data_IF_398696832799
#
_entry.id   IF_398696832799
#
_cell.length_a   1.000
_cell.length_b   1.000
_cell.length_c   1.000
_cell.angle_alpha   90.00
_cell.angle_beta   90.00
_cell.angle_gamma   90.00
#
_symmetry.space_group_name_H-M   'P 1'
#
loop_
_entity.id
_entity.type
_entity.pdbx_description
1 polymer ?
2 non-polymer ?
3 non-polymer ?
4 non-polymer ?
5 water ?
#
# COMPACT_ATOMS: atom_id res chain seq x y z
N UNK A 1 -14.98 5.69 3.90
CA UNK A 1 -16.02 5.90 4.90
C UNK A 1 -16.67 4.63 5.43
N UNK A 2 -16.17 4.21 6.62
CA UNK A 2 -16.80 3.02 7.22
C UNK A 2 -17.86 3.58 8.18
N UNK A 3 -18.87 2.76 8.33
CA UNK A 3 -19.95 3.07 9.26
C UNK A 3 -19.43 3.20 10.68
N UNK A 4 -20.00 4.10 11.43
CA UNK A 4 -19.63 4.32 12.84
C UNK A 4 -20.61 3.53 13.70
N UNK A 5 -20.14 2.54 14.44
CA UNK A 5 -21.07 1.74 15.27
C UNK A 5 -21.80 2.64 16.26
N UNK A 6 -23.03 2.22 16.49
CA UNK A 6 -23.95 2.85 17.41
C UNK A 6 -24.80 1.72 18.03
N UNK A 7 -24.62 1.51 19.32
CA UNK A 7 -23.70 2.20 20.21
C UNK A 7 -22.25 1.99 19.77
N UNK A 8 -21.41 2.93 20.16
CA UNK A 8 -19.99 2.91 19.83
C UNK A 8 -19.22 1.84 20.63
N UNK A 9 -19.30 0.64 20.15
CA UNK A 9 -18.70 -0.58 20.61
C UNK A 9 -18.12 -1.40 19.44
N UNK A 10 -17.12 -2.19 19.84
CA UNK A 10 -16.38 -3.07 18.92
C UNK A 10 -17.36 -4.11 18.39
N UNK A 11 -17.17 -4.49 17.15
CA UNK A 11 -18.02 -5.62 16.61
C UNK A 11 -17.02 -6.51 15.87
N UNK A 12 -17.46 -7.69 15.50
CA UNK A 12 -16.55 -8.63 14.80
C UNK A 12 -16.12 -8.15 13.44
N UNK A 13 -16.70 -7.10 12.88
CA UNK A 13 -16.24 -6.59 11.56
C UNK A 13 -14.84 -6.00 11.75
N UNK A 14 -14.48 -5.69 12.99
CA UNK A 14 -13.18 -5.09 13.31
C UNK A 14 -12.12 -6.13 13.56
N UNK A 15 -12.46 -7.38 13.48
CA UNK A 15 -11.48 -8.43 13.76
C UNK A 15 -10.19 -8.33 12.95
N UNK A 16 -9.05 -8.50 13.68
CA UNK A 16 -7.76 -8.54 13.01
C UNK A 16 -7.24 -9.97 12.97
N UNK A 17 -7.76 -10.85 13.79
CA UNK A 17 -7.34 -12.25 13.93
C UNK A 17 -6.18 -12.43 14.88
N UNK A 18 -5.75 -11.36 15.50
CA UNK A 18 -4.76 -11.33 16.56
C UNK A 18 -5.62 -11.04 17.82
N UNK A 19 -5.83 -12.08 18.59
CA UNK A 19 -6.70 -11.98 19.77
C UNK A 19 -6.26 -10.92 20.73
N UNK A 20 -5.00 -10.78 20.99
CA UNK A 20 -4.50 -9.75 21.91
C UNK A 20 -4.80 -8.38 21.34
N UNK A 21 -4.58 -8.18 20.06
CA UNK A 21 -4.89 -6.89 19.44
C UNK A 21 -6.39 -6.59 19.53
N UNK A 22 -7.21 -7.54 19.17
CA UNK A 22 -8.67 -7.37 19.20
C UNK A 22 -9.11 -7.01 20.62
N UNK A 23 -8.66 -7.70 21.64
CA UNK A 23 -9.04 -7.38 23.05
C UNK A 23 -8.64 -5.98 23.39
N UNK A 24 -7.47 -5.54 22.96
CA UNK A 24 -7.08 -4.14 23.23
C UNK A 24 -7.97 -3.16 22.54
N UNK A 25 -8.30 -3.46 21.27
CA UNK A 25 -9.18 -2.54 20.51
C UNK A 25 -10.50 -2.30 21.22
N UNK A 26 -11.05 -3.35 21.78
CA UNK A 26 -12.29 -3.27 22.55
C UNK A 26 -12.15 -2.23 23.64
N UNK A 27 -10.98 -2.09 24.22
CA UNK A 27 -10.80 -1.12 25.28
C UNK A 27 -10.80 0.26 24.67
N UNK A 28 -10.40 0.41 23.42
CA UNK A 28 -10.35 1.78 22.86
C UNK A 28 -11.78 2.21 22.52
N UNK A 29 -12.57 1.32 22.00
CA UNK A 29 -14.01 1.67 21.75
C UNK A 29 -14.68 2.13 23.04
N UNK A 30 -14.50 1.35 24.08
CA UNK A 30 -15.07 1.68 25.41
C UNK A 30 -14.63 3.05 25.90
N UNK A 31 -13.37 3.39 25.79
CA UNK A 31 -12.82 4.66 26.20
C UNK A 31 -13.52 5.82 25.46
N UNK A 32 -13.73 5.69 24.15
CA UNK A 32 -14.40 6.74 23.37
C UNK A 32 -15.86 6.76 23.78
N UNK A 33 -16.49 5.62 23.97
CA UNK A 33 -17.89 5.63 24.41
C UNK A 33 -18.03 6.39 25.74
N UNK A 34 -17.21 6.08 26.75
CA UNK A 34 -17.31 6.82 28.02
C UNK A 34 -17.18 8.31 27.79
N UNK A 35 -16.26 8.78 26.96
CA UNK A 35 -16.13 10.22 26.76
C UNK A 35 -17.40 10.79 26.14
N UNK A 36 -18.08 10.00 25.31
CA UNK A 36 -19.32 10.47 24.63
C UNK A 36 -20.42 10.58 25.68
N UNK A 37 -20.37 9.79 26.73
CA UNK A 37 -21.33 9.86 27.83
C UNK A 37 -21.04 11.04 28.77
N UNK A 38 -19.80 11.37 29.00
CA UNK A 38 -19.29 12.40 29.87
C UNK A 38 -17.83 12.73 29.59
N UNK A 39 -17.61 13.90 29.06
CA UNK A 39 -16.27 14.38 28.73
C UNK A 39 -15.59 14.89 29.99
N UNK A 40 -15.07 13.95 30.78
CA UNK A 40 -14.33 14.36 32.01
C UNK A 40 -12.91 13.75 32.04
N UNK A 41 -12.21 14.03 33.11
CA UNK A 41 -10.86 13.62 33.40
C UNK A 41 -10.75 12.12 33.60
N UNK A 42 -11.61 11.46 34.33
CA UNK A 42 -11.54 10.03 34.50
C UNK A 42 -11.62 9.27 33.16
N UNK A 43 -12.60 9.68 32.41
CA UNK A 43 -12.84 9.05 31.08
C UNK A 43 -11.68 9.26 30.17
N UNK A 44 -11.15 10.48 30.13
CA UNK A 44 -10.00 10.72 29.27
C UNK A 44 -8.76 9.91 29.74
N UNK A 45 -8.53 9.83 31.02
CA UNK A 45 -7.41 9.07 31.57
C UNK A 45 -7.48 7.61 31.10
N UNK A 46 -8.69 7.07 31.25
CA UNK A 46 -8.91 5.69 30.87
C UNK A 46 -8.56 5.43 29.40
N UNK A 47 -9.11 6.28 28.53
CA UNK A 47 -8.85 6.17 27.13
C UNK A 47 -7.35 6.41 26.87
N UNK A 48 -6.78 7.41 27.44
CA UNK A 48 -5.38 7.76 27.20
C UNK A 48 -4.48 6.60 27.64
N UNK A 49 -4.75 6.01 28.79
CA UNK A 49 -3.94 4.87 29.28
C UNK A 49 -4.09 3.73 28.26
N UNK A 50 -5.29 3.32 27.97
CA UNK A 50 -5.49 2.19 27.02
C UNK A 50 -4.89 2.39 25.67
N UNK A 51 -4.96 3.57 25.14
CA UNK A 51 -4.38 3.95 23.87
C UNK A 51 -2.86 3.87 23.88
N UNK A 52 -2.25 4.50 24.88
CA UNK A 52 -0.77 4.50 24.94
C UNK A 52 -0.31 3.06 24.97
N UNK A 53 -0.95 2.29 25.80
CA UNK A 53 -0.58 0.87 25.97
C UNK A 53 -0.79 0.10 24.66
N UNK A 54 -1.97 0.25 24.08
CA UNK A 54 -2.24 -0.52 22.84
C UNK A 54 -1.23 -0.14 21.77
N UNK A 55 -1.05 1.14 21.55
CA UNK A 55 -0.13 1.62 20.51
C UNK A 55 1.27 1.06 20.70
N UNK A 56 1.76 1.02 21.93
CA UNK A 56 3.09 0.45 22.17
C UNK A 56 3.10 -1.07 21.96
N UNK A 57 2.14 -1.78 22.43
CA UNK A 57 2.08 -3.23 22.21
C UNK A 57 2.02 -3.56 20.73
N UNK A 58 1.18 -2.82 20.02
CA UNK A 58 1.03 -3.17 18.58
C UNK A 58 2.30 -2.88 17.85
N UNK A 59 2.98 -1.82 18.24
CA UNK A 59 4.27 -1.40 17.72
C UNK A 59 5.30 -2.51 17.93
N UNK A 60 5.24 -3.07 19.15
CA UNK A 60 6.17 -4.15 19.47
C UNK A 60 5.91 -5.36 18.59
N UNK A 61 4.65 -5.69 18.42
CA UNK A 61 4.30 -6.81 17.52
C UNK A 61 4.82 -6.59 16.10
N UNK A 62 4.73 -5.37 15.59
CA UNK A 62 5.22 -5.00 14.27
C UNK A 62 6.74 -5.17 14.22
N UNK A 63 7.43 -4.72 15.23
CA UNK A 63 8.88 -4.83 15.31
C UNK A 63 9.36 -6.25 15.35
N UNK A 64 8.62 -7.15 15.93
CA UNK A 64 9.05 -8.54 16.11
C UNK A 64 9.21 -9.29 14.80
N UNK A 65 8.59 -8.81 13.74
CA UNK A 65 8.72 -9.40 12.42
C UNK A 65 9.36 -8.38 11.49
N UNK A 66 9.91 -7.30 12.01
CA UNK A 66 10.51 -6.25 11.21
C UNK A 66 9.54 -5.78 10.13
N UNK A 67 8.29 -5.55 10.49
CA UNK A 67 7.25 -5.08 9.58
C UNK A 67 7.70 -3.83 8.84
N UNK A 68 7.57 -3.91 7.52
CA UNK A 68 7.98 -2.85 6.61
C UNK A 68 7.15 -1.59 6.77
N UNK A 69 5.93 -1.67 7.26
CA UNK A 69 5.09 -0.46 7.42
C UNK A 69 5.19 0.18 8.77
N UNK A 70 6.13 -0.24 9.59
CA UNK A 70 6.21 0.28 10.97
C UNK A 70 6.28 1.77 11.08
N UNK A 71 7.20 2.43 10.41
CA UNK A 71 7.42 3.85 10.60
C UNK A 71 6.17 4.66 10.39
N UNK A 72 5.51 4.35 9.29
CA UNK A 72 4.31 5.11 8.93
C UNK A 72 3.23 4.82 9.92
N UNK A 73 3.18 3.59 10.39
CA UNK A 73 2.12 3.21 11.37
C UNK A 73 2.40 3.87 12.71
N UNK A 74 3.64 3.93 13.10
CA UNK A 74 3.96 4.58 14.39
C UNK A 74 3.57 6.04 14.33
N UNK A 75 3.88 6.68 13.21
CA UNK A 75 3.57 8.12 13.07
C UNK A 75 2.09 8.38 13.23
N UNK A 76 1.23 7.54 12.69
CA UNK A 76 -0.22 7.67 12.81
C UNK A 76 -0.68 7.58 14.26
N UNK A 77 -0.14 6.60 14.96
CA UNK A 77 -0.41 6.42 16.41
C UNK A 77 -0.04 7.66 17.21
N UNK A 78 1.18 8.10 16.98
CA UNK A 78 1.71 9.28 17.66
C UNK A 78 0.84 10.51 17.42
N UNK A 79 0.36 10.68 16.21
CA UNK A 79 -0.50 11.85 15.91
C UNK A 79 -1.77 11.75 16.75
N UNK A 80 -2.28 10.56 16.93
CA UNK A 80 -3.52 10.43 17.75
C UNK A 80 -3.22 10.71 19.22
N UNK A 81 -2.11 10.18 19.74
CA UNK A 81 -1.76 10.48 21.16
C UNK A 81 -1.77 12.00 21.39
N UNK A 82 -1.15 12.66 20.44
CA UNK A 82 -1.02 14.13 20.46
C UNK A 82 -2.40 14.76 20.62
N UNK A 83 -3.34 14.21 19.88
CA UNK A 83 -4.74 14.69 19.94
C UNK A 83 -5.30 14.41 21.34
N UNK A 84 -5.00 13.24 21.89
CA UNK A 84 -5.51 12.95 23.21
C UNK A 84 -4.86 13.88 24.23
N UNK A 85 -3.59 14.20 24.05
CA UNK A 85 -2.85 15.03 24.99
C UNK A 85 -3.22 16.52 24.90
N UNK A 86 -3.88 16.91 23.84
CA UNK A 86 -4.30 18.31 23.65
C UNK A 86 -5.82 18.28 23.44
N UNK A 87 -6.48 17.38 24.12
CA UNK A 87 -7.91 17.08 24.00
C UNK A 87 -8.79 18.35 24.06
N UNK A 88 -9.57 18.49 23.02
CA UNK A 88 -10.48 19.57 22.75
C UNK A 88 -11.94 19.13 22.91
N UNK A 89 -12.24 17.92 23.25
CA UNK A 89 -13.59 17.42 23.40
C UNK A 89 -14.26 16.99 22.10
N UNK A 90 -13.53 16.92 21.01
CA UNK A 90 -14.11 16.49 19.73
C UNK A 90 -14.25 14.97 19.69
N UNK A 91 -15.35 14.49 20.24
CA UNK A 91 -15.62 13.06 20.29
C UNK A 91 -15.85 12.48 18.90
N UNK A 92 -16.37 13.31 18.04
CA UNK A 92 -16.73 12.88 16.66
C UNK A 92 -15.48 12.49 15.91
N UNK A 93 -14.47 13.33 16.07
CA UNK A 93 -13.19 13.09 15.45
C UNK A 93 -12.69 11.70 15.91
N UNK A 94 -12.69 11.56 17.23
CA UNK A 94 -12.16 10.30 17.80
C UNK A 94 -12.93 9.11 17.29
N UNK A 95 -14.24 9.13 17.23
CA UNK A 95 -15.01 7.98 16.79
C UNK A 95 -14.65 7.57 15.36
N UNK A 96 -14.50 8.60 14.55
CA UNK A 96 -14.12 8.37 13.16
C UNK A 96 -12.69 7.84 13.09
N UNK A 97 -11.79 8.57 13.78
CA UNK A 97 -10.37 8.20 13.75
C UNK A 97 -10.20 6.73 14.03
N UNK A 98 -10.77 6.23 15.12
CA UNK A 98 -10.52 4.84 15.48
C UNK A 98 -11.06 3.89 14.44
N UNK A 99 -12.29 4.05 13.98
CA UNK A 99 -12.85 3.10 13.00
C UNK A 99 -11.97 3.01 11.78
N UNK A 100 -11.60 4.18 11.28
CA UNK A 100 -10.76 4.28 10.08
C UNK A 100 -9.39 3.64 10.27
N UNK A 101 -8.81 3.92 11.43
CA UNK A 101 -7.45 3.41 11.72
C UNK A 101 -7.41 1.90 11.69
N UNK A 102 -8.35 1.29 12.39
CA UNK A 102 -8.33 -0.16 12.42
C UNK A 102 -8.57 -0.73 11.01
N UNK A 103 -9.66 -0.28 10.42
CA UNK A 103 -10.09 -0.85 9.10
C UNK A 103 -9.20 -0.52 7.96
N UNK A 104 -8.36 0.50 7.96
CA UNK A 104 -7.41 0.71 6.90
C UNK A 104 -5.95 0.60 7.34
N UNK A 105 -5.47 1.00 8.49
CA UNK A 105 -4.03 0.95 8.84
C UNK A 105 -3.67 -0.34 9.55
N UNK A 106 -4.42 -0.72 10.56
CA UNK A 106 -4.17 -1.99 11.22
C UNK A 106 -4.46 -3.14 10.29
N UNK A 107 -5.53 -3.02 9.47
CA UNK A 107 -5.84 -4.20 8.60
C UNK A 107 -4.70 -4.52 7.66
N UNK A 108 -3.88 -3.54 7.32
CA UNK A 108 -2.75 -3.77 6.45
C UNK A 108 -1.65 -4.61 7.07
N UNK A 109 -1.55 -4.78 8.38
CA UNK A 109 -0.45 -5.64 8.85
C UNK A 109 -0.86 -7.08 8.89
N UNK A 110 -2.13 -7.41 8.75
CA UNK A 110 -2.63 -8.81 8.83
C UNK A 110 -1.90 -9.73 7.86
N UNK A 111 -1.39 -10.82 8.41
CA UNK A 111 -0.61 -11.80 7.67
C UNK A 111 0.87 -11.46 7.59
N UNK A 112 1.28 -10.30 8.08
CA UNK A 112 2.67 -9.85 7.98
C UNK A 112 3.40 -9.76 9.30
N UNK A 113 2.66 -9.90 10.36
CA UNK A 113 3.24 -9.84 11.72
C UNK A 113 2.63 -11.00 12.49
N UNK B 1 -12.17 -35.38 4.45
CA UNK B 1 -11.12 -36.10 3.63
C UNK B 1 -10.43 -35.12 2.70
N UNK B 2 -9.21 -34.77 3.10
CA UNK B 2 -8.46 -33.73 2.37
C UNK B 2 -7.30 -34.30 1.60
N UNK B 3 -7.01 -33.58 0.54
CA UNK B 3 -5.87 -33.89 -0.31
C UNK B 3 -4.56 -33.85 0.48
N UNK B 4 -3.68 -34.70 0.00
CA UNK B 4 -2.32 -34.82 0.52
C UNK B 4 -1.43 -34.01 -0.40
N UNK B 5 -0.88 -32.91 0.13
CA UNK B 5 -0.02 -32.08 -0.70
C UNK B 5 1.14 -32.90 -1.22
N UNK B 6 1.54 -32.58 -2.44
CA UNK B 6 2.73 -33.28 -3.01
C UNK B 6 3.52 -32.17 -3.71
N UNK B 7 4.73 -31.83 -3.30
CA UNK B 7 5.51 -32.45 -2.23
C UNK B 7 4.83 -32.19 -0.91
N UNK B 8 5.11 -33.01 0.06
CA UNK B 8 4.55 -32.91 1.42
C UNK B 8 5.15 -31.77 2.24
N UNK B 9 4.59 -30.61 2.00
CA UNK B 9 4.91 -29.36 2.64
C UNK B 9 3.63 -28.55 2.87
N UNK B 10 3.82 -27.74 3.91
CA UNK B 10 2.75 -26.87 4.39
C UNK B 10 2.29 -25.94 3.29
N UNK B 11 1.01 -25.65 3.23
CA UNK B 11 0.58 -24.61 2.22
C UNK B 11 -0.40 -23.70 2.98
N UNK B 12 -0.76 -22.58 2.39
CA UNK B 12 -1.60 -21.61 3.13
C UNK B 12 -3.01 -22.10 3.33
N UNK B 13 -3.42 -23.21 2.74
CA UNK B 13 -4.77 -23.76 2.98
C UNK B 13 -4.84 -24.29 4.41
N UNK B 14 -3.68 -24.46 5.03
CA UNK B 14 -3.58 -24.97 6.41
C UNK B 14 -3.53 -23.85 7.44
N UNK B 15 -3.50 -22.61 7.05
CA UNK B 15 -3.45 -21.51 7.99
C UNK B 15 -4.51 -21.58 9.07
N UNK B 16 -4.11 -21.39 10.30
CA UNK B 16 -5.02 -21.35 11.43
C UNK B 16 -5.14 -19.88 11.82
N UNK B 17 -4.27 -19.04 11.32
CA UNK B 17 -4.22 -17.60 11.64
C UNK B 17 -3.60 -17.32 13.01
N UNK B 18 -3.08 -18.33 13.65
CA UNK B 18 -2.24 -18.22 14.87
C UNK B 18 -0.80 -18.42 14.30
N UNK B 19 -0.05 -17.38 14.03
CA UNK B 19 1.27 -17.49 13.38
C UNK B 19 2.21 -18.44 14.07
N UNK B 20 2.24 -18.49 15.37
CA UNK B 20 3.10 -19.40 16.12
C UNK B 20 2.75 -20.85 15.79
N UNK B 21 1.45 -21.12 15.77
CA UNK B 21 0.87 -22.42 15.46
C UNK B 21 1.24 -22.82 14.03
N UNK B 22 0.95 -21.90 13.11
CA UNK B 22 1.27 -22.20 11.70
C UNK B 22 2.75 -22.50 11.57
N UNK B 23 3.61 -21.70 12.21
CA UNK B 23 5.09 -21.91 12.04
C UNK B 23 5.49 -23.27 12.59
N UNK B 24 4.96 -23.64 13.77
CA UNK B 24 5.19 -24.98 14.25
C UNK B 24 4.68 -26.05 13.30
N UNK B 25 3.49 -25.85 12.75
CA UNK B 25 2.95 -26.83 11.77
C UNK B 25 3.90 -27.11 10.62
N UNK B 26 4.51 -26.09 10.07
CA UNK B 26 5.50 -26.17 9.03
C UNK B 26 6.58 -27.16 9.43
N UNK B 27 6.97 -27.18 10.70
CA UNK B 27 8.00 -28.15 11.08
C UNK B 27 7.52 -29.58 11.11
N UNK B 28 6.24 -29.83 11.35
CA UNK B 28 5.71 -31.22 11.35
C UNK B 28 5.69 -31.71 9.89
N UNK B 29 5.27 -30.85 8.96
CA UNK B 29 5.23 -31.27 7.54
C UNK B 29 6.65 -31.73 7.11
N UNK B 30 7.62 -30.91 7.49
CA UNK B 30 9.04 -31.16 7.12
C UNK B 30 9.50 -32.46 7.75
N UNK B 31 9.13 -32.68 8.98
CA UNK B 31 9.49 -33.89 9.73
C UNK B 31 8.97 -35.10 8.94
N UNK B 32 7.72 -35.08 8.54
CA UNK B 32 7.15 -36.22 7.78
C UNK B 32 7.82 -36.30 6.41
N UNK B 33 8.12 -35.19 5.78
CA UNK B 33 8.82 -35.21 4.51
C UNK B 33 10.14 -35.94 4.65
N UNK B 34 10.98 -35.65 5.62
CA UNK B 34 12.24 -36.35 5.80
C UNK B 34 12.08 -37.86 5.94
N UNK B 35 11.16 -38.31 6.72
CA UNK B 35 10.91 -39.74 6.93
C UNK B 35 10.55 -40.37 5.58
N UNK B 36 9.82 -39.57 4.82
CA UNK B 36 9.40 -40.05 3.49
C UNK B 36 10.61 -40.16 2.59
N UNK B 37 11.74 -39.54 2.91
CA UNK B 37 12.93 -39.64 2.06
C UNK B 37 13.88 -40.70 2.57
N UNK B 38 13.98 -40.84 3.87
CA UNK B 38 14.90 -41.81 4.48
C UNK B 38 14.32 -42.13 5.83
N UNK B 39 13.89 -43.35 6.00
CA UNK B 39 13.31 -43.69 7.32
C UNK B 39 14.48 -44.06 8.22
N UNK B 40 14.99 -43.06 8.91
CA UNK B 40 16.13 -43.34 9.84
C UNK B 40 15.85 -42.68 11.18
N UNK B 41 16.78 -42.85 12.12
CA UNK B 41 16.68 -42.27 13.46
C UNK B 41 16.84 -40.75 13.48
N UNK B 42 17.69 -40.12 12.71
CA UNK B 42 17.83 -38.67 12.73
C UNK B 42 16.50 -38.01 12.36
N UNK B 43 15.91 -38.56 11.32
CA UNK B 43 14.64 -37.98 10.83
C UNK B 43 13.50 -38.14 11.78
N UNK B 44 13.43 -39.31 12.42
CA UNK B 44 12.38 -39.57 13.39
C UNK B 44 12.58 -38.75 14.66
N UNK B 45 13.78 -38.44 15.06
CA UNK B 45 14.06 -37.68 16.29
C UNK B 45 13.58 -36.25 16.08
N UNK B 46 13.93 -35.82 14.87
CA UNK B 46 13.56 -34.49 14.39
C UNK B 46 12.06 -34.35 14.39
N UNK B 47 11.32 -35.28 13.77
CA UNK B 47 9.85 -35.22 13.78
C UNK B 47 9.35 -35.37 15.23
N UNK B 48 9.80 -36.31 16.00
CA UNK B 48 9.37 -36.54 17.35
C UNK B 48 9.53 -35.30 18.25
N UNK B 49 10.69 -34.67 18.20
CA UNK B 49 10.94 -33.44 18.97
C UNK B 49 9.92 -32.38 18.60
N UNK B 50 9.86 -32.02 17.33
CA UNK B 50 8.89 -31.01 16.86
C UNK B 50 7.46 -31.32 17.23
N UNK B 51 7.06 -32.58 17.16
CA UNK B 51 5.71 -33.02 17.49
C UNK B 51 5.43 -32.83 18.97
N UNK B 52 6.36 -33.33 19.78
CA UNK B 52 6.14 -33.17 21.22
C UNK B 52 6.05 -31.69 21.59
N UNK B 53 6.91 -30.87 21.02
CA UNK B 53 6.97 -29.44 21.37
C UNK B 53 5.68 -28.78 20.92
N UNK B 54 5.33 -29.02 19.63
CA UNK B 54 4.08 -28.38 19.12
C UNK B 54 2.87 -28.80 19.91
N UNK B 55 2.69 -30.09 20.16
CA UNK B 55 1.50 -30.53 20.91
C UNK B 55 1.41 -29.88 22.26
N UNK B 56 2.51 -29.79 22.99
CA UNK B 56 2.41 -29.13 24.32
C UNK B 56 2.12 -27.65 24.20
N UNK B 57 2.76 -26.91 23.34
CA UNK B 57 2.47 -25.48 23.18
C UNK B 57 1.02 -25.22 22.84
N UNK B 58 0.53 -26.03 21.87
CA UNK B 58 -0.84 -25.89 21.40
C UNK B 58 -1.80 -26.17 22.56
N UNK B 59 -1.48 -27.20 23.30
CA UNK B 59 -2.23 -27.55 24.50
C UNK B 59 -2.22 -26.40 25.48
N UNK B 60 -1.10 -25.75 25.64
CA UNK B 60 -0.98 -24.60 26.55
C UNK B 60 -1.88 -23.46 26.10
N UNK B 61 -1.80 -23.24 24.79
CA UNK B 61 -2.65 -22.17 24.21
C UNK B 61 -4.13 -22.45 24.47
N UNK B 62 -4.59 -23.67 24.32
CA UNK B 62 -5.97 -24.07 24.59
C UNK B 62 -6.32 -23.81 26.05
N UNK B 63 -5.46 -24.22 26.96
CA UNK B 63 -5.66 -24.04 28.41
C UNK B 63 -5.78 -22.57 28.81
N UNK B 64 -5.04 -21.71 28.18
CA UNK B 64 -5.06 -20.28 28.51
C UNK B 64 -6.41 -19.63 28.39
N UNK B 65 -7.32 -20.21 27.65
CA UNK B 65 -8.66 -19.69 27.45
C UNK B 65 -9.69 -20.73 27.89
N UNK B 66 -9.25 -21.68 28.67
CA UNK B 66 -10.04 -22.82 29.17
C UNK B 66 -10.89 -23.43 28.07
N UNK B 67 -10.24 -23.73 26.94
CA UNK B 67 -10.95 -24.30 25.78
C UNK B 67 -11.73 -25.54 26.18
N UNK B 68 -12.99 -25.51 25.76
CA UNK B 68 -13.94 -26.62 26.03
C UNK B 68 -13.60 -27.91 25.31
N UNK B 69 -12.88 -27.91 24.21
CA UNK B 69 -12.55 -29.14 23.48
C UNK B 69 -11.16 -29.64 23.69
N UNK B 70 -10.62 -29.22 24.83
CA UNK B 70 -9.24 -29.60 25.16
C UNK B 70 -8.98 -31.08 25.29
N UNK B 71 -9.77 -31.70 26.14
CA UNK B 71 -9.59 -33.13 26.52
C UNK B 71 -9.59 -34.03 25.32
N UNK B 72 -10.51 -33.79 24.38
CA UNK B 72 -10.56 -34.60 23.17
C UNK B 72 -9.36 -34.31 22.29
N UNK B 73 -8.98 -33.04 22.32
CA UNK B 73 -7.84 -32.61 21.49
C UNK B 73 -6.59 -33.23 22.05
N UNK B 74 -6.37 -33.16 23.35
CA UNK B 74 -5.15 -33.73 23.95
C UNK B 74 -5.11 -35.21 23.70
N UNK B 75 -6.21 -35.90 23.85
CA UNK B 75 -6.18 -37.39 23.57
C UNK B 75 -5.80 -37.68 22.14
N UNK B 76 -6.21 -36.92 21.13
CA UNK B 76 -5.77 -37.13 19.76
C UNK B 76 -4.24 -37.02 19.67
N UNK B 77 -3.73 -35.98 20.32
CA UNK B 77 -2.29 -35.68 20.29
C UNK B 77 -1.50 -36.85 20.83
N UNK B 78 -1.91 -37.27 22.03
CA UNK B 78 -1.24 -38.37 22.77
C UNK B 78 -1.24 -39.66 21.96
N UNK B 79 -2.28 -39.94 21.19
CA UNK B 79 -2.34 -41.18 20.39
C UNK B 79 -1.23 -41.16 19.35
N UNK B 80 -1.07 -40.01 18.75
CA UNK B 80 -0.08 -39.80 17.68
C UNK B 80 1.34 -39.85 18.24
N UNK B 81 1.60 -39.22 19.35
CA UNK B 81 2.93 -39.32 19.99
C UNK B 81 3.26 -40.81 20.13
N UNK B 82 2.26 -41.50 20.65
CA UNK B 82 2.32 -42.94 20.88
C UNK B 82 2.73 -43.71 19.63
N UNK B 83 2.17 -43.42 18.47
CA UNK B 83 2.55 -44.05 17.22
C UNK B 83 4.00 -43.73 16.90
N UNK B 84 4.39 -42.50 17.25
CA UNK B 84 5.78 -42.12 16.96
C UNK B 84 6.70 -42.88 17.90
N UNK B 85 6.28 -43.10 19.13
CA UNK B 85 7.14 -43.83 20.09
C UNK B 85 7.23 -45.31 19.73
N UNK B 86 6.35 -45.80 18.89
CA UNK B 86 6.40 -47.22 18.44
C UNK B 86 6.46 -47.24 16.93
N UNK B 87 7.20 -46.31 16.32
CA UNK B 87 7.31 -46.11 14.88
C UNK B 87 7.41 -47.46 14.14
N UNK B 88 6.58 -47.57 13.12
CA UNK B 88 6.47 -48.76 12.26
C UNK B 88 6.86 -48.51 10.81
N UNK B 89 7.13 -47.28 10.46
CA UNK B 89 7.56 -46.95 9.10
C UNK B 89 6.38 -46.60 8.24
N UNK B 90 5.22 -46.61 8.88
CA UNK B 90 4.01 -46.27 8.08
C UNK B 90 3.94 -44.75 7.87
N UNK B 91 4.59 -44.30 6.84
CA UNK B 91 4.70 -42.89 6.45
C UNK B 91 3.37 -42.38 5.92
N UNK B 92 2.62 -43.31 5.33
CA UNK B 92 1.34 -42.96 4.71
C UNK B 92 0.33 -42.51 5.74
N UNK B 93 0.30 -43.27 6.81
CA UNK B 93 -0.55 -42.96 7.94
C UNK B 93 -0.28 -41.52 8.44
N UNK B 94 1.00 -41.25 8.64
CA UNK B 94 1.50 -40.00 9.19
C UNK B 94 1.10 -38.84 8.30
N UNK B 95 1.22 -39.00 6.99
CA UNK B 95 0.89 -37.94 6.03
C UNK B 95 -0.60 -37.59 6.14
N UNK B 96 -1.38 -38.64 6.28
CA UNK B 96 -2.81 -38.56 6.41
C UNK B 96 -3.28 -37.95 7.72
N UNK B 97 -2.68 -38.50 8.77
CA UNK B 97 -3.00 -38.06 10.13
C UNK B 97 -2.87 -36.55 10.24
N UNK B 98 -1.69 -36.03 9.88
CA UNK B 98 -1.47 -34.60 10.05
C UNK B 98 -2.44 -33.77 9.26
N UNK B 99 -2.65 -34.08 8.00
CA UNK B 99 -3.54 -33.24 7.15
C UNK B 99 -4.90 -33.13 7.82
N UNK B 100 -5.41 -34.25 8.21
CA UNK B 100 -6.70 -34.38 8.86
C UNK B 100 -6.80 -33.70 10.20
N UNK B 101 -5.80 -33.96 11.03
CA UNK B 101 -5.77 -33.35 12.37
C UNK B 101 -5.87 -31.84 12.29
N UNK B 102 -5.05 -31.24 11.45
CA UNK B 102 -5.08 -29.79 11.33
C UNK B 102 -6.43 -29.29 10.82
N UNK B 103 -6.84 -29.86 9.68
CA UNK B 103 -8.06 -29.36 8.99
C UNK B 103 -9.32 -29.73 9.71
N UNK B 104 -9.30 -30.62 10.67
CA UNK B 104 -10.51 -30.91 11.42
C UNK B 104 -10.36 -30.55 12.88
N UNK B 105 -9.44 -31.07 13.62
CA UNK B 105 -9.31 -30.79 15.06
C UNK B 105 -8.74 -29.44 15.34
N UNK B 106 -7.59 -29.05 14.78
CA UNK B 106 -7.03 -27.72 15.04
C UNK B 106 -7.98 -26.65 14.53
N UNK B 107 -8.53 -26.78 13.34
CA UNK B 107 -9.40 -25.70 12.78
C UNK B 107 -10.57 -25.38 13.69
N UNK B 108 -10.97 -26.31 14.49
CA UNK B 108 -12.03 -26.18 15.44
C UNK B 108 -11.74 -25.16 16.52
N UNK B 109 -10.51 -25.02 16.95
CA UNK B 109 -10.28 -24.02 18.06
C UNK B 109 -10.22 -22.63 17.50
N UNK B 110 -10.17 -22.43 16.20
CA UNK B 110 -9.99 -21.04 15.70
C UNK B 110 -11.08 -20.14 16.21
N UNK B 111 -10.72 -18.96 16.71
CA UNK B 111 -11.69 -18.01 17.26
C UNK B 111 -12.10 -18.27 18.70
N UNK B 112 -11.65 -19.36 19.31
CA UNK B 112 -12.01 -19.69 20.68
C UNK B 112 -10.86 -19.65 21.65
N UNK B 113 -9.66 -19.55 21.11
CA UNK B 113 -8.43 -19.51 21.85
C UNK B 113 -7.57 -18.34 21.36
N UNK C 1 0.60 38.81 -10.52
CA UNK C 1 1.76 38.19 -9.79
C UNK C 1 1.24 36.92 -9.11
N UNK C 2 1.46 35.77 -9.76
CA UNK C 2 0.93 34.51 -9.20
C UNK C 2 1.93 33.89 -8.25
N UNK C 3 1.37 33.23 -7.26
CA UNK C 3 2.18 32.46 -6.33
C UNK C 3 2.89 31.34 -7.11
N UNK C 4 4.11 31.06 -6.68
CA UNK C 4 4.93 29.99 -7.16
C UNK C 4 4.69 28.82 -6.22
N UNK C 5 4.17 27.75 -6.77
CA UNK C 5 3.87 26.58 -5.94
C UNK C 5 5.12 26.03 -5.28
N UNK C 6 4.97 25.55 -4.07
CA UNK C 6 6.09 24.89 -3.35
C UNK C 6 5.52 23.66 -2.62
N UNK C 7 5.93 22.45 -2.95
CA UNK C 7 6.93 22.10 -3.95
C UNK C 7 6.42 22.50 -5.33
N UNK C 8 7.36 22.71 -6.23
CA UNK C 8 7.08 23.14 -7.59
C UNK C 8 6.50 21.98 -8.39
N UNK C 9 5.22 21.79 -8.23
CA UNK C 9 4.43 20.76 -8.90
C UNK C 9 3.11 21.40 -9.34
N UNK C 10 2.53 20.79 -10.37
CA UNK C 10 1.27 21.31 -10.93
C UNK C 10 0.15 21.19 -9.91
N UNK C 11 -0.81 22.07 -9.90
CA UNK C 11 -2.02 21.93 -9.02
C UNK C 11 -3.25 22.27 -9.86
N UNK C 12 -4.45 22.05 -9.35
CA UNK C 12 -5.65 22.25 -10.18
C UNK C 12 -5.98 23.68 -10.51
N UNK C 13 -5.35 24.64 -9.83
CA UNK C 13 -5.50 26.06 -10.17
C UNK C 13 -4.97 26.31 -11.59
N UNK C 14 -4.19 25.39 -12.14
CA UNK C 14 -3.62 25.56 -13.47
C UNK C 14 -4.49 24.87 -14.50
N UNK C 15 -5.56 24.25 -14.10
CA UNK C 15 -6.37 23.54 -15.08
C UNK C 15 -6.82 24.40 -16.23
N UNK C 16 -6.70 23.90 -17.46
CA UNK C 16 -7.16 24.56 -18.64
C UNK C 16 -8.43 23.88 -19.15
N UNK C 17 -8.75 22.73 -18.65
CA UNK C 17 -9.87 21.88 -19.05
C UNK C 17 -9.67 21.13 -20.38
N UNK C 18 -8.49 21.13 -20.89
CA UNK C 18 -7.99 20.34 -22.02
C UNK C 18 -7.08 19.28 -21.33
N UNK C 19 -7.60 18.09 -21.14
CA UNK C 19 -6.89 17.06 -20.37
C UNK C 19 -5.53 16.77 -20.97
N UNK C 20 -5.40 16.70 -22.29
CA UNK C 20 -4.08 16.42 -22.88
C UNK C 20 -3.09 17.54 -22.58
N UNK C 21 -3.57 18.78 -22.58
CA UNK C 21 -2.77 19.96 -22.29
C UNK C 21 -2.42 19.93 -20.79
N UNK C 22 -3.36 19.66 -19.93
CA UNK C 22 -3.06 19.61 -18.50
C UNK C 22 -1.97 18.58 -18.22
N UNK C 23 -2.08 17.38 -18.73
CA UNK C 23 -1.11 16.29 -18.52
C UNK C 23 0.25 16.68 -19.00
N UNK C 24 0.32 17.41 -20.11
CA UNK C 24 1.65 17.88 -20.60
C UNK C 24 2.26 18.92 -19.67
N UNK C 25 1.45 19.83 -19.18
CA UNK C 25 1.88 20.91 -18.26
C UNK C 25 2.50 20.28 -17.02
N UNK C 26 1.91 19.18 -16.58
CA UNK C 26 2.41 18.42 -15.44
C UNK C 26 3.86 18.03 -15.70
N UNK C 27 4.20 17.64 -16.92
CA UNK C 27 5.57 17.28 -17.25
C UNK C 27 6.48 18.49 -17.23
N UNK C 28 6.02 19.69 -17.52
CA UNK C 28 6.89 20.88 -17.49
C UNK C 28 7.18 21.31 -16.04
N UNK C 29 6.22 21.26 -15.13
CA UNK C 29 6.49 21.52 -13.73
C UNK C 29 7.59 20.55 -13.24
N UNK C 30 7.40 19.27 -13.53
CA UNK C 30 8.35 18.23 -13.13
C UNK C 30 9.76 18.52 -13.66
N UNK C 31 9.91 18.92 -14.88
CA UNK C 31 11.21 19.21 -15.48
C UNK C 31 11.94 20.29 -14.71
N UNK C 32 11.17 21.32 -14.37
CA UNK C 32 11.74 22.45 -13.59
C UNK C 32 12.09 21.96 -12.18
N UNK C 33 11.25 21.23 -11.50
CA UNK C 33 11.57 20.67 -10.22
C UNK C 33 12.87 19.89 -10.27
N UNK C 34 13.09 19.06 -11.28
CA UNK C 34 14.32 18.26 -11.41
C UNK C 34 15.55 19.17 -11.38
N UNK C 35 15.59 20.14 -12.24
CA UNK C 35 16.68 21.08 -12.32
C UNK C 35 16.90 21.82 -11.01
N UNK C 36 15.81 22.10 -10.33
CA UNK C 36 15.90 22.81 -9.05
C UNK C 36 16.61 21.89 -8.07
N UNK C 37 16.67 20.61 -8.30
CA UNK C 37 17.33 19.62 -7.47
C UNK C 37 18.74 19.27 -7.91
N UNK C 38 19.05 19.36 -9.14
CA UNK C 38 20.32 19.08 -9.76
C UNK C 38 20.29 19.70 -11.15
N UNK C 39 20.98 20.80 -11.24
CA UNK C 39 21.04 21.45 -12.60
C UNK C 39 22.05 20.64 -13.39
N UNK C 40 21.65 19.60 -14.09
CA UNK C 40 22.61 18.76 -14.87
C UNK C 40 22.03 18.55 -16.27
N UNK C 41 22.76 17.82 -17.08
CA UNK C 41 22.34 17.54 -18.46
C UNK C 41 21.14 16.63 -18.53
N UNK C 42 21.08 15.57 -17.75
CA UNK C 42 19.94 14.66 -17.76
C UNK C 42 18.61 15.40 -17.54
N UNK C 43 18.63 16.20 -16.49
CA UNK C 43 17.44 16.97 -16.08
C UNK C 43 17.12 18.02 -17.09
N UNK C 44 18.09 18.67 -17.73
CA UNK C 44 17.77 19.66 -18.76
C UNK C 44 17.17 18.98 -20.02
N UNK C 45 17.71 17.87 -20.42
CA UNK C 45 17.24 17.13 -21.59
C UNK C 45 15.77 16.80 -21.37
N UNK C 46 15.48 16.35 -20.15
CA UNK C 46 14.09 15.96 -19.85
C UNK C 46 13.15 17.15 -20.03
N UNK C 47 13.52 18.28 -19.44
CA UNK C 47 12.71 19.47 -19.56
C UNK C 47 12.63 19.91 -21.02
N UNK C 48 13.74 19.99 -21.69
CA UNK C 48 13.82 20.40 -23.07
C UNK C 48 12.89 19.58 -23.99
N UNK C 49 12.97 18.29 -23.93
CA UNK C 49 12.16 17.36 -24.66
C UNK C 49 10.67 17.66 -24.36
N UNK C 50 10.23 17.62 -23.13
CA UNK C 50 8.83 17.89 -22.70
C UNK C 50 8.36 19.23 -23.11
N UNK C 51 9.24 20.24 -23.08
CA UNK C 51 8.85 21.58 -23.53
C UNK C 51 8.64 21.65 -25.03
N UNK C 52 9.59 21.19 -25.83
CA UNK C 52 9.44 21.25 -27.29
C UNK C 52 8.17 20.49 -27.74
N UNK C 53 7.96 19.32 -27.19
CA UNK C 53 6.79 18.51 -27.56
C UNK C 53 5.52 19.23 -27.14
N UNK C 54 5.46 19.74 -25.91
CA UNK C 54 4.24 20.43 -25.46
C UNK C 54 3.98 21.67 -26.31
N UNK C 55 4.98 22.47 -26.57
CA UNK C 55 4.75 23.68 -27.36
C UNK C 55 4.22 23.33 -28.74
N UNK C 56 4.76 22.34 -29.38
CA UNK C 56 4.27 22.00 -30.71
C UNK C 56 2.85 21.45 -30.63
N UNK C 57 2.55 20.59 -29.70
CA UNK C 57 1.20 19.99 -29.57
C UNK C 57 0.16 21.07 -29.33
N UNK C 58 0.47 21.99 -28.46
CA UNK C 58 -0.44 23.10 -28.15
C UNK C 58 -0.64 23.98 -29.35
N UNK C 59 0.44 24.28 -30.06
CA UNK C 59 0.37 25.06 -31.27
C UNK C 59 -0.49 24.32 -32.29
N UNK C 60 -0.36 22.99 -32.39
CA UNK C 60 -1.20 22.30 -33.37
C UNK C 60 -2.66 22.42 -32.95
N UNK C 61 -2.93 22.34 -31.66
CA UNK C 61 -4.33 22.47 -31.20
C UNK C 61 -4.90 23.84 -31.57
N UNK C 62 -4.09 24.88 -31.38
CA UNK C 62 -4.49 26.26 -31.70
C UNK C 62 -4.80 26.36 -33.19
N UNK C 63 -3.94 25.78 -34.02
CA UNK C 63 -4.11 25.86 -35.48
C UNK C 63 -5.33 25.10 -35.98
N UNK C 64 -5.75 24.06 -35.33
CA UNK C 64 -6.93 23.26 -35.73
C UNK C 64 -8.22 24.06 -35.71
N UNK C 65 -8.31 25.11 -34.93
CA UNK C 65 -9.48 25.99 -34.87
C UNK C 65 -9.16 27.35 -35.43
N UNK C 66 -8.04 27.47 -36.06
CA UNK C 66 -7.54 28.76 -36.56
C UNK C 66 -7.55 29.83 -35.46
N UNK C 67 -7.01 29.51 -34.31
CA UNK C 67 -6.92 30.42 -33.17
C UNK C 67 -6.28 31.72 -33.59
N UNK C 68 -7.05 32.79 -33.23
CA UNK C 68 -6.62 34.14 -33.57
C UNK C 68 -5.39 34.60 -32.82
N UNK C 69 -5.13 34.09 -31.62
CA UNK C 69 -3.94 34.51 -30.87
C UNK C 69 -2.73 33.61 -31.09
N UNK C 70 -2.68 32.85 -32.16
CA UNK C 70 -1.56 31.92 -32.40
C UNK C 70 -0.19 32.55 -32.48
N UNK C 71 0.02 33.52 -33.34
CA UNK C 71 1.36 34.13 -33.59
C UNK C 71 2.04 34.64 -32.35
N UNK C 72 1.25 35.35 -31.57
CA UNK C 72 1.70 35.92 -30.31
C UNK C 72 2.09 34.78 -29.38
N UNK C 73 1.22 33.76 -29.37
CA UNK C 73 1.50 32.62 -28.47
C UNK C 73 2.74 31.90 -28.94
N UNK C 74 2.90 31.68 -30.23
CA UNK C 74 4.05 30.97 -30.76
C UNK C 74 5.36 31.66 -30.44
N UNK C 75 5.29 32.97 -30.54
CA UNK C 75 6.49 33.82 -30.25
C UNK C 75 6.88 33.67 -28.79
N UNK C 76 5.94 33.61 -27.85
CA UNK C 76 6.25 33.39 -26.44
C UNK C 76 6.93 32.06 -26.23
N UNK C 77 6.45 31.02 -26.90
CA UNK C 77 7.00 29.68 -26.81
C UNK C 77 8.44 29.61 -27.29
N UNK C 78 8.67 30.16 -28.44
CA UNK C 78 9.97 30.22 -29.13
C UNK C 78 11.06 30.91 -28.27
N UNK C 79 10.68 31.98 -27.60
CA UNK C 79 11.58 32.71 -26.72
C UNK C 79 12.03 31.75 -25.59
N UNK C 80 11.09 31.01 -25.04
CA UNK C 80 11.43 30.12 -23.93
C UNK C 80 12.31 28.97 -24.43
N UNK C 81 12.03 28.42 -25.57
CA UNK C 81 12.88 27.33 -26.09
C UNK C 81 14.32 27.82 -26.16
N UNK C 82 14.43 29.06 -26.63
CA UNK C 82 15.70 29.75 -26.81
C UNK C 82 16.46 29.84 -25.50
N UNK C 83 15.74 30.17 -24.44
CA UNK C 83 16.37 30.22 -23.12
C UNK C 83 16.85 28.81 -22.76
N UNK C 84 16.07 27.78 -23.04
CA UNK C 84 16.58 26.45 -22.63
C UNK C 84 17.76 26.05 -23.48
N UNK C 85 17.79 26.52 -24.73
CA UNK C 85 18.89 26.17 -25.64
C UNK C 85 20.17 26.94 -25.27
N UNK C 86 20.04 27.93 -24.45
CA UNK C 86 21.22 28.71 -24.04
C UNK C 86 21.10 28.83 -22.54
N UNK C 87 20.86 27.70 -21.92
CA UNK C 87 20.61 27.59 -20.47
C UNK C 87 21.71 28.27 -19.66
N UNK C 88 21.24 29.10 -18.73
CA UNK C 88 22.13 29.86 -17.85
C UNK C 88 22.01 29.46 -16.39
N UNK C 89 21.29 28.45 -16.04
CA UNK C 89 21.09 27.91 -14.73
C UNK C 89 20.14 28.68 -13.86
N UNK C 90 19.42 29.59 -14.44
CA UNK C 90 18.49 30.45 -13.71
C UNK C 90 17.09 29.81 -13.59
N UNK C 91 17.01 29.01 -12.58
CA UNK C 91 15.84 28.20 -12.23
C UNK C 91 14.72 29.10 -11.74
N UNK C 92 15.11 30.23 -11.19
CA UNK C 92 14.09 31.14 -10.65
C UNK C 92 13.26 31.69 -11.78
N UNK C 93 13.91 32.15 -12.81
CA UNK C 93 13.27 32.65 -14.00
C UNK C 93 12.28 31.63 -14.58
N UNK C 94 12.79 30.41 -14.77
CA UNK C 94 11.96 29.35 -15.39
C UNK C 94 10.70 29.13 -14.61
N UNK C 95 10.87 29.03 -13.28
CA UNK C 95 9.73 28.75 -12.40
C UNK C 95 8.66 29.79 -12.60
N UNK C 96 9.06 31.02 -12.69
CA UNK C 96 8.19 32.14 -12.89
C UNK C 96 7.55 32.18 -14.28
N UNK C 97 8.43 31.93 -15.24
CA UNK C 97 8.01 31.94 -16.64
C UNK C 97 6.83 30.99 -16.81
N UNK C 98 6.99 29.77 -16.35
CA UNK C 98 5.95 28.75 -16.54
C UNK C 98 4.67 29.13 -15.84
N UNK C 99 4.68 29.46 -14.57
CA UNK C 99 3.47 29.85 -13.84
C UNK C 99 2.72 30.94 -14.61
N UNK C 100 3.43 31.96 -14.99
CA UNK C 100 2.88 33.07 -15.74
C UNK C 100 2.31 32.76 -17.10
N UNK C 101 3.11 32.00 -17.87
CA UNK C 101 2.68 31.61 -19.25
C UNK C 101 1.36 30.91 -19.25
N UNK C 102 1.20 29.90 -18.40
CA UNK C 102 -0.05 29.16 -18.35
C UNK C 102 -1.19 30.08 -17.92
N UNK C 103 -1.01 30.72 -16.77
CA UNK C 103 -2.18 31.44 -16.21
C UNK C 103 -2.50 32.67 -16.97
N UNK C 104 -1.62 33.21 -17.78
CA UNK C 104 -2.02 34.38 -18.58
C UNK C 104 -2.09 34.09 -20.07
N UNK C 105 -1.23 33.34 -20.71
CA UNK C 105 -1.27 33.13 -22.18
C UNK C 105 -2.06 31.88 -22.53
N UNK C 106 -1.70 30.73 -21.95
CA UNK C 106 -2.50 29.53 -22.21
C UNK C 106 -3.94 29.81 -21.82
N UNK C 107 -4.17 30.42 -20.64
CA UNK C 107 -5.57 30.61 -20.25
C UNK C 107 -6.36 31.38 -21.28
N UNK C 108 -5.77 32.17 -22.13
CA UNK C 108 -6.50 32.96 -23.12
C UNK C 108 -7.18 32.09 -24.19
N UNK C 109 -6.68 30.93 -24.51
CA UNK C 109 -7.29 30.08 -25.53
C UNK C 109 -8.44 29.29 -24.97
N UNK C 110 -8.69 29.22 -23.69
CA UNK C 110 -9.79 28.37 -23.20
C UNK C 110 -11.11 28.76 -23.83
N UNK C 111 -11.82 27.79 -24.37
CA UNK C 111 -13.10 28.00 -25.01
C UNK C 111 -12.98 28.33 -26.47
N UNK C 112 -11.76 28.59 -26.91
CA UNK C 112 -11.61 28.97 -28.33
C UNK C 112 -10.93 27.92 -29.18
N UNK C 113 -10.45 26.85 -28.63
CA UNK C 113 -9.79 25.78 -29.40
C UNK C 113 -10.34 24.44 -28.94
N UNK D 1 14.00 -1.39 1.32
CA UNK D 1 12.83 -1.10 0.40
C UNK D 1 13.22 0.09 -0.46
N UNK D 2 12.37 0.43 -1.43
CA UNK D 2 12.73 1.57 -2.30
C UNK D 2 12.51 2.87 -1.52
N UNK D 3 13.31 3.85 -1.85
CA UNK D 3 13.10 5.20 -1.28
C UNK D 3 11.82 5.81 -1.85
N UNK D 4 11.08 6.46 -0.97
CA UNK D 4 9.88 7.21 -1.36
C UNK D 4 10.33 8.66 -1.56
N UNK D 5 10.31 9.13 -2.80
CA UNK D 5 10.68 10.50 -3.08
C UNK D 5 9.90 11.47 -2.20
N UNK D 6 10.58 12.50 -1.77
CA UNK D 6 9.96 13.60 -1.02
C UNK D 6 10.60 14.92 -1.49
N UNK D 7 9.84 15.83 -2.09
CA UNK D 7 8.41 15.74 -2.39
C UNK D 7 8.16 14.57 -3.34
N UNK D 8 6.94 14.10 -3.35
CA UNK D 8 6.53 12.95 -4.18
C UNK D 8 6.30 13.36 -5.64
N UNK D 9 7.39 13.38 -6.37
CA UNK D 9 7.42 13.71 -7.79
C UNK D 9 8.41 12.70 -8.42
N UNK D 10 8.18 12.53 -9.71
CA UNK D 10 9.01 11.64 -10.54
C UNK D 10 10.42 12.14 -10.59
N UNK D 11 11.36 11.23 -10.70
CA UNK D 11 12.83 11.56 -10.83
C UNK D 11 13.37 10.59 -11.90
N UNK D 12 14.56 10.79 -12.37
CA UNK D 12 15.07 9.92 -13.48
C UNK D 12 15.40 8.54 -13.07
N UNK D 13 15.40 8.17 -11.80
CA UNK D 13 15.64 6.76 -11.46
C UNK D 13 14.45 5.92 -11.91
N UNK D 14 13.33 6.56 -12.27
CA UNK D 14 12.10 5.84 -12.64
C UNK D 14 12.01 5.69 -14.13
N UNK D 15 13.05 6.17 -14.82
CA UNK D 15 12.98 6.09 -16.30
C UNK D 15 12.90 4.67 -16.82
N UNK D 16 11.99 4.49 -17.76
CA UNK D 16 11.76 3.27 -18.46
C UNK D 16 12.42 3.38 -19.86
N UNK D 17 12.73 4.57 -20.29
CA UNK D 17 13.30 4.91 -21.58
C UNK D 17 12.22 4.88 -22.66
N UNK D 18 10.98 4.74 -22.28
CA UNK D 18 9.87 4.91 -23.26
C UNK D 18 9.32 6.29 -22.88
N UNK D 19 9.60 7.31 -23.65
CA UNK D 19 9.24 8.69 -23.30
C UNK D 19 7.77 8.89 -23.07
N UNK D 20 6.93 8.25 -23.83
CA UNK D 20 5.50 8.39 -23.62
C UNK D 20 5.12 7.78 -22.28
N UNK D 21 5.68 6.63 -21.94
CA UNK D 21 5.43 6.01 -20.65
C UNK D 21 5.92 6.91 -19.49
N UNK D 22 7.18 7.35 -19.59
CA UNK D 22 7.75 8.23 -18.56
C UNK D 22 6.86 9.46 -18.32
N UNK D 23 6.37 10.05 -19.41
CA UNK D 23 5.51 11.28 -19.24
C UNK D 23 4.21 10.95 -18.55
N UNK D 24 3.56 9.84 -18.85
CA UNK D 24 2.35 9.46 -18.17
C UNK D 24 2.66 9.19 -16.72
N UNK D 25 3.80 8.59 -16.43
CA UNK D 25 4.16 8.31 -15.01
C UNK D 25 4.29 9.59 -14.21
N UNK D 26 4.83 10.62 -14.80
CA UNK D 26 4.95 11.90 -14.06
C UNK D 26 3.57 12.35 -13.60
N UNK D 27 2.53 12.05 -14.38
CA UNK D 27 1.16 12.45 -14.02
C UNK D 27 0.68 11.64 -12.86
N UNK D 28 1.07 10.37 -12.74
CA UNK D 28 0.59 9.55 -11.60
C UNK D 28 1.21 10.07 -10.29
N UNK D 29 2.47 10.43 -10.29
CA UNK D 29 3.16 11.02 -9.13
C UNK D 29 2.41 12.28 -8.70
N UNK D 30 2.17 13.15 -9.66
CA UNK D 30 1.47 14.43 -9.36
C UNK D 30 0.12 14.16 -8.76
N UNK D 31 -0.61 13.16 -9.25
CA UNK D 31 -1.94 12.85 -8.74
C UNK D 31 -1.91 12.48 -7.26
N UNK D 32 -1.02 11.59 -6.89
CA UNK D 32 -0.87 11.19 -5.48
C UNK D 32 -0.42 12.35 -4.64
N UNK D 33 0.54 13.13 -5.16
CA UNK D 33 0.96 14.32 -4.43
C UNK D 33 -0.26 15.19 -4.09
N UNK D 34 -1.13 15.47 -5.03
CA UNK D 34 -2.31 16.29 -4.79
C UNK D 34 -3.12 15.66 -3.67
N UNK D 35 -3.37 14.37 -3.71
CA UNK D 35 -4.16 13.73 -2.67
C UNK D 35 -3.51 13.94 -1.30
N UNK D 36 -2.20 13.91 -1.31
CA UNK D 36 -1.35 14.09 -0.12
C UNK D 36 -1.57 15.48 0.46
N UNK D 37 -1.79 16.44 -0.41
CA UNK D 37 -2.07 17.83 0.04
C UNK D 37 -3.50 17.96 0.51
N UNK D 38 -4.46 17.39 -0.18
CA UNK D 38 -5.87 17.49 0.20
C UNK D 38 -6.59 16.32 -0.41
N UNK D 39 -7.16 15.56 0.46
CA UNK D 39 -7.91 14.38 0.05
C UNK D 39 -9.33 14.81 -0.33
N UNK D 40 -9.56 15.17 -1.58
CA UNK D 40 -10.91 15.59 -2.04
C UNK D 40 -11.27 14.90 -3.35
N UNK D 41 -12.45 15.16 -3.88
CA UNK D 41 -12.94 14.55 -5.11
C UNK D 41 -12.17 15.01 -6.34
N UNK D 42 -11.84 16.27 -6.48
CA UNK D 42 -11.13 16.80 -7.64
C UNK D 42 -9.79 16.07 -7.83
N UNK D 43 -9.05 16.01 -6.72
CA UNK D 43 -7.73 15.37 -6.73
C UNK D 43 -7.86 13.91 -7.09
N UNK D 44 -8.82 13.22 -6.50
CA UNK D 44 -9.06 11.81 -6.74
C UNK D 44 -9.42 11.58 -8.22
N UNK D 45 -10.29 12.43 -8.73
CA UNK D 45 -10.71 12.34 -10.14
C UNK D 45 -9.50 12.48 -11.05
N UNK D 46 -8.68 13.49 -10.72
CA UNK D 46 -7.49 13.75 -11.52
C UNK D 46 -6.60 12.53 -11.52
N UNK D 47 -6.36 11.90 -10.38
CA UNK D 47 -5.53 10.70 -10.33
C UNK D 47 -6.20 9.53 -11.05
N UNK D 48 -7.46 9.32 -10.78
CA UNK D 48 -8.24 8.24 -11.37
C UNK D 48 -8.24 8.30 -12.88
N UNK D 49 -8.42 9.47 -13.45
CA UNK D 49 -8.36 9.65 -14.91
C UNK D 49 -6.98 9.23 -15.44
N UNK D 50 -5.94 9.89 -14.91
CA UNK D 50 -4.58 9.64 -15.34
C UNK D 50 -4.18 8.18 -15.18
N UNK D 51 -4.62 7.54 -14.15
CA UNK D 51 -4.33 6.14 -13.87
C UNK D 51 -5.10 5.28 -14.89
N UNK D 52 -6.37 5.45 -15.07
CA UNK D 52 -7.17 4.68 -16.08
C UNK D 52 -6.48 4.79 -17.44
N UNK D 53 -6.13 6.00 -17.83
CA UNK D 53 -5.52 6.24 -19.16
C UNK D 53 -4.13 5.62 -19.24
N UNK D 54 -3.24 5.86 -18.30
CA UNK D 54 -1.90 5.28 -18.35
C UNK D 54 -1.95 3.75 -18.46
N UNK D 55 -2.71 3.11 -17.60
CA UNK D 55 -2.81 1.65 -17.54
C UNK D 55 -3.28 1.08 -18.88
N UNK D 56 -4.24 1.71 -19.49
CA UNK D 56 -4.71 1.23 -20.80
C UNK D 56 -3.62 1.46 -21.85
N UNK D 57 -3.03 2.60 -21.87
CA UNK D 57 -1.97 2.93 -22.84
C UNK D 57 -0.81 1.97 -22.71
N UNK D 58 -0.43 1.72 -21.46
CA UNK D 58 0.67 0.79 -21.26
C UNK D 58 0.28 -0.61 -21.65
N UNK D 59 -0.93 -1.04 -21.44
CA UNK D 59 -1.47 -2.33 -21.81
C UNK D 59 -1.47 -2.50 -23.32
N UNK D 60 -1.80 -1.46 -24.01
CA UNK D 60 -1.78 -1.45 -25.47
C UNK D 60 -0.35 -1.65 -25.98
N UNK D 61 0.63 -0.93 -25.43
CA UNK D 61 2.03 -1.08 -25.88
C UNK D 61 2.51 -2.50 -25.66
N UNK D 62 2.12 -3.11 -24.54
CA UNK D 62 2.48 -4.47 -24.22
C UNK D 62 1.89 -5.40 -25.28
N UNK D 63 0.64 -5.20 -25.60
CA UNK D 63 -0.02 -6.08 -26.59
C UNK D 63 0.60 -5.99 -27.96
N UNK D 64 1.06 -4.84 -28.35
CA UNK D 64 1.59 -4.59 -29.70
C UNK D 64 2.80 -5.46 -30.01
N UNK D 65 3.48 -5.93 -28.97
CA UNK D 65 4.60 -6.87 -29.18
C UNK D 65 4.24 -8.21 -28.57
N UNK D 66 2.97 -8.41 -28.25
CA UNK D 66 2.53 -9.68 -27.66
C UNK D 66 3.35 -9.99 -26.40
N UNK D 67 3.57 -9.00 -25.57
CA UNK D 67 4.35 -9.19 -24.33
C UNK D 67 3.91 -10.37 -23.52
N UNK D 68 4.89 -11.27 -23.21
CA UNK D 68 4.53 -12.51 -22.47
C UNK D 68 4.04 -12.24 -21.06
N UNK D 69 4.40 -11.11 -20.50
CA UNK D 69 4.03 -10.82 -19.11
C UNK D 69 2.76 -9.99 -19.00
N UNK D 70 2.00 -9.85 -20.05
CA UNK D 70 0.78 -9.01 -20.03
C UNK D 70 -0.25 -9.40 -18.98
N UNK D 71 -0.61 -10.65 -18.90
CA UNK D 71 -1.71 -11.06 -18.02
C UNK D 71 -1.38 -10.72 -16.61
N UNK D 72 -0.20 -11.03 -16.16
CA UNK D 72 0.12 -10.69 -14.75
C UNK D 72 0.19 -9.19 -14.55
N UNK D 73 0.59 -8.43 -15.54
CA UNK D 73 0.71 -6.97 -15.41
C UNK D 73 -0.68 -6.36 -15.41
N UNK D 74 -1.58 -6.85 -16.24
CA UNK D 74 -2.93 -6.26 -16.26
C UNK D 74 -3.60 -6.44 -14.91
N UNK D 75 -3.38 -7.57 -14.32
CA UNK D 75 -3.92 -7.96 -13.03
C UNK D 75 -3.49 -6.99 -11.94
N UNK D 76 -2.25 -6.58 -11.91
CA UNK D 76 -1.73 -5.61 -10.94
C UNK D 76 -2.38 -4.25 -11.13
N UNK D 77 -2.56 -3.81 -12.35
CA UNK D 77 -3.18 -2.58 -12.75
C UNK D 77 -4.65 -2.59 -12.30
N UNK D 78 -5.34 -3.67 -12.61
CA UNK D 78 -6.79 -3.79 -12.29
C UNK D 78 -7.02 -3.67 -10.81
N UNK D 79 -6.18 -4.31 -10.03
CA UNK D 79 -6.31 -4.23 -8.56
C UNK D 79 -6.13 -2.81 -8.08
N UNK D 80 -5.22 -2.06 -8.67
CA UNK D 80 -5.02 -0.67 -8.18
C UNK D 80 -6.20 0.20 -8.57
N UNK D 81 -6.78 -0.05 -9.72
CA UNK D 81 -7.96 0.72 -10.16
C UNK D 81 -9.06 0.47 -9.10
N UNK D 82 -9.14 -0.79 -8.76
CA UNK D 82 -10.17 -1.16 -7.75
C UNK D 82 -9.95 -0.40 -6.47
N UNK D 83 -8.72 -0.26 -6.01
CA UNK D 83 -8.45 0.53 -4.80
C UNK D 83 -8.85 1.97 -5.01
N UNK D 84 -8.57 2.55 -6.17
CA UNK D 84 -9.00 3.94 -6.36
C UNK D 84 -10.51 4.05 -6.42
N UNK D 85 -11.19 3.05 -6.91
CA UNK D 85 -12.66 3.11 -7.04
C UNK D 85 -13.32 2.93 -5.67
N UNK D 86 -12.57 2.45 -4.72
CA UNK D 86 -13.07 2.27 -3.33
C UNK D 86 -12.14 3.01 -2.39
N UNK D 87 -11.73 4.21 -2.75
CA UNK D 87 -10.72 5.02 -2.04
C UNK D 87 -10.99 5.01 -0.53
N UNK D 88 -9.97 4.66 0.24
CA UNK D 88 -10.01 4.54 1.70
C UNK D 88 -9.22 5.66 2.34
N UNK D 89 -8.67 6.56 1.57
CA UNK D 89 -7.90 7.67 2.12
C UNK D 89 -6.48 7.34 2.42
N UNK D 90 -6.02 6.12 2.15
CA UNK D 90 -4.63 5.72 2.45
C UNK D 90 -3.65 6.16 1.37
N UNK D 91 -3.13 7.38 1.51
CA UNK D 91 -2.16 7.95 0.59
C UNK D 91 -0.84 7.18 0.64
N UNK D 92 -0.54 6.76 1.87
CA UNK D 92 0.74 6.05 2.11
C UNK D 92 0.84 4.82 1.22
N UNK D 93 -0.27 4.11 1.21
CA UNK D 93 -0.38 2.91 0.41
C UNK D 93 -0.10 3.26 -1.05
N UNK D 94 -0.82 4.29 -1.49
CA UNK D 94 -0.69 4.71 -2.89
C UNK D 94 0.73 5.15 -3.19
N UNK D 95 1.38 5.90 -2.32
CA UNK D 95 2.73 6.39 -2.61
C UNK D 95 3.66 5.20 -2.82
N UNK D 96 3.52 4.25 -1.95
CA UNK D 96 4.24 2.98 -1.93
C UNK D 96 3.95 2.12 -3.17
N UNK D 97 2.68 1.96 -3.49
CA UNK D 97 2.26 1.14 -4.61
C UNK D 97 2.94 1.59 -5.89
N UNK D 98 2.86 2.86 -6.19
CA UNK D 98 3.39 3.35 -7.47
C UNK D 98 4.89 3.15 -7.57
N UNK D 99 5.62 3.49 -6.53
CA UNK D 99 7.08 3.34 -6.59
C UNK D 99 7.45 1.93 -6.93
N UNK D 100 6.85 1.04 -6.18
CA UNK D 100 7.15 -0.39 -6.35
C UNK D 100 6.67 -0.89 -7.70
N UNK D 101 5.49 -0.46 -8.14
CA UNK D 101 4.96 -0.91 -9.45
C UNK D 101 5.88 -0.57 -10.59
N UNK D 102 6.32 0.67 -10.67
CA UNK D 102 7.20 1.07 -11.75
C UNK D 102 8.52 0.29 -11.70
N UNK D 103 9.14 0.33 -10.51
CA UNK D 103 10.50 -0.23 -10.38
C UNK D 103 10.57 -1.71 -10.37
N UNK D 104 9.48 -2.42 -10.17
CA UNK D 104 9.54 -3.87 -10.23
C UNK D 104 8.72 -4.39 -11.41
N UNK D 105 7.48 -4.00 -11.66
CA UNK D 105 6.66 -4.58 -12.72
C UNK D 105 6.89 -3.92 -14.07
N UNK D 106 6.81 -2.59 -14.10
CA UNK D 106 7.04 -1.89 -15.38
C UNK D 106 8.49 -2.15 -15.82
N UNK D 107 9.43 -2.12 -14.88
CA UNK D 107 10.85 -2.36 -15.33
C UNK D 107 11.00 -3.71 -16.02
N UNK D 108 10.17 -4.69 -15.78
CA UNK D 108 10.27 -5.99 -16.44
C UNK D 108 10.01 -5.92 -17.95
N UNK D 109 9.22 -5.01 -18.49
CA UNK D 109 8.96 -5.03 -19.94
C UNK D 109 10.03 -4.33 -20.71
N UNK D 110 10.97 -3.65 -20.05
CA UNK D 110 11.98 -2.84 -20.76
C UNK D 110 12.78 -3.67 -21.77
N UNK D 111 12.81 -3.28 -23.04
CA UNK D 111 13.53 -4.05 -24.05
C UNK D 111 12.72 -5.14 -24.68
N UNK D 112 11.50 -5.35 -24.24
CA UNK D 112 10.62 -6.41 -24.73
C UNK D 112 9.40 -5.92 -25.48
N UNK D 113 9.15 -4.64 -25.42
CA UNK D 113 8.03 -3.94 -26.06
C UNK D 113 8.55 -2.70 -26.76
#
# INVERSE_FOLDING_TARGET
GFPIPDPYCWDISFRTFYTIIDDEHKTLFNGILLLSQADNADHLNELRRCTGKHFLNEQQLMQSSQYAGYAEHKKAHDDFIHKLDTWDGDVTYAKNWLVNHIKTIDFKYRGKI
GFPIPDPYCWDISFRTFYTIIDDEHKTLFNGILLLSQADNADHLNELRRCTGKHFLNEQQLMQSSQYAGYAEHKKAHDDFIHKLDTWDGDVTYAKNWLVNHIKTIDFKYRGKI
GFPIPDPYCWDISFRTFYTIIDDEHKTLFNGILLLSQADNADHLNELRRCTGKHFLNEQQLMQSSQYAGYAEHKKAHDDFIHKLDTWDGDVTYAKNWLVNHIKTIDFKYRGKI
GFPIPDPYCWDISFRTFYTIIDDEHKTLFNGILLLSQADNADHLNELRRCTGKHFLNEQQLMQSSQYAGYAEHKKAHDDFIHKLDTWDGDVTYAKNWLVNHIKTIDFKYRGKI
#
